data_IF_691352599757
#
_entry.id   IF_691352599757
#
_cell.length_a   1.000
_cell.length_b   1.000
_cell.length_c   1.000
_cell.angle_alpha   90.00
_cell.angle_beta   90.00
_cell.angle_gamma   90.00
#
_symmetry.space_group_name_H-M   'P 1'
#
loop_
_entity.id
_entity.type
_entity.pdbx_description
1 polymer ?
#
# COMPACT_ATOMS: atom_id res chain seq x y z
N UNK A 1 9.21 10.51 -0.71
CA UNK A 1 8.66 10.02 0.59
C UNK A 1 9.52 8.44 1.38
N UNK A 2 9.83 8.34 2.00
CA UNK A 2 11.10 7.09 2.68
C UNK A 2 10.17 5.76 3.62
N UNK A 3 11.05 5.02 3.32
CA UNK A 3 9.69 3.59 3.90
C UNK A 3 10.82 3.54 4.82
N UNK A 4 10.46 3.22 6.19
CA UNK A 4 11.64 3.06 7.27
C UNK A 4 13.02 3.61 6.97
N UNK A 5 13.44 5.14 6.79
CA UNK A 5 14.13 5.87 6.62
C UNK A 5 15.06 5.62 4.94
N UNK A 6 14.27 4.69 4.32
CA UNK A 6 15.11 4.75 3.16
C UNK A 6 14.31 5.33 1.81
N UNK A 7 14.85 6.09 0.94
CA UNK A 7 13.90 6.39 0.12
C UNK A 7 13.41 5.48 -0.96
N UNK A 8 12.69 5.88 -1.28
CA UNK A 8 11.85 4.62 -2.43
C UNK A 8 12.00 5.08 -3.79
N UNK A 9 11.94 5.91 -4.61
CA UNK A 9 12.13 6.33 -5.82
C UNK A 9 13.54 6.84 -5.84
N UNK A 10 14.14 5.85 -7.15
CA UNK A 10 15.82 5.74 -7.06
C UNK A 10 16.19 6.33 -8.70
N UNK A 11 15.42 6.66 -9.74
CA UNK A 11 15.63 7.03 -10.98
C UNK A 11 14.20 7.79 -11.18
N UNK A 12 14.63 9.48 -11.82
CA UNK A 12 13.09 10.01 -12.29
C UNK A 12 13.72 10.52 -13.87
N UNK A 13 12.87 9.72 -14.24
CA UNK A 13 13.34 10.22 -16.36
C UNK A 13 12.80 11.63 -16.39
N UNK A 14 12.89 12.52 -16.98
CA UNK A 14 12.37 13.85 -17.53
C UNK A 14 12.24 13.68 -19.07
N UNK A 15 10.88 13.19 -19.78
CA UNK A 15 11.28 12.97 -21.27
C UNK A 15 10.29 14.20 -22.14
N UNK A 16 11.16 14.90 -22.47
CA UNK A 16 10.75 16.20 -23.26
C UNK A 16 10.97 15.89 -24.99
N UNK A 17 10.33 17.03 -25.80
CA UNK A 17 10.24 17.06 -27.22
C UNK A 17 11.18 18.63 -27.11
N UNK A 18 12.31 18.95 -27.89
CA UNK A 18 12.64 20.00 -28.22
C UNK A 18 11.60 20.94 -29.07
N UNK A 19 10.99 20.44 -30.15
CA UNK A 19 10.08 21.63 -30.77
C UNK A 19 8.72 21.73 -30.36
N UNK A 20 8.00 20.62 -30.39
CA UNK A 20 6.65 20.65 -29.72
C UNK A 20 5.84 21.10 -28.71
N UNK A 21 4.82 21.71 -28.79
CA UNK A 21 4.05 22.95 -28.41
C UNK A 21 3.95 22.50 -26.64
N UNK A 22 3.63 20.85 -27.00
CA UNK A 22 3.61 20.11 -25.94
C UNK A 22 4.45 20.38 -24.86
N UNK A 23 5.21 20.15 -25.19
CA UNK A 23 6.64 20.10 -24.33
C UNK A 23 7.07 21.57 -23.71
N UNK A 24 6.41 22.64 -24.16
CA UNK A 24 6.97 23.89 -23.88
C UNK A 24 7.08 24.21 -22.57
N UNK A 25 6.26 23.38 -21.15
CA UNK A 25 6.12 23.35 -20.31
C UNK A 25 7.80 22.82 -19.40
N UNK A 26 7.76 21.76 -19.82
CA UNK A 26 8.99 20.99 -19.46
C UNK A 26 10.22 21.15 -19.64
N UNK A 27 9.89 22.66 -21.29
CA UNK A 27 11.45 23.04 -21.09
C UNK A 27 11.79 23.75 -20.60
N UNK A 28 10.92 24.93 -19.52
CA UNK A 28 10.84 25.68 -18.65
C UNK A 28 11.25 25.66 -17.21
N UNK A 29 10.53 24.30 -17.18
CA UNK A 29 10.97 23.58 -16.39
C UNK A 29 12.32 23.17 -15.91
N UNK A 30 13.02 22.06 -17.05
CA UNK A 30 13.79 22.37 -16.94
C UNK A 30 15.17 23.20 -16.49
N UNK A 31 14.50 24.23 -17.10
CA UNK A 31 15.77 25.89 -17.36
C UNK A 31 15.71 25.94 -15.64
N UNK A 32 14.33 26.35 -14.95
CA UNK A 32 14.31 26.72 -13.79
C UNK A 32 14.43 26.37 -12.71
N UNK A 33 13.71 25.21 -12.67
CA UNK A 33 12.90 24.39 -11.46
C UNK A 33 13.82 22.73 -11.12
N UNK A 34 14.52 22.39 -12.94
CA UNK A 34 14.76 21.08 -12.22
C UNK A 34 16.45 21.06 -11.74
N UNK A 35 17.31 22.43 -11.92
CA UNK A 35 18.42 22.06 -10.86
C UNK A 35 18.02 22.58 -9.53
N UNK A 36 17.47 23.06 -9.19
CA UNK A 36 16.97 23.09 -7.71
C UNK A 36 16.35 22.17 -6.94
N UNK A 37 15.67 21.35 -8.05
CA UNK A 37 14.93 19.84 -7.45
C UNK A 37 16.00 18.82 -7.52
N UNK A 38 17.38 18.86 -8.19
CA UNK A 38 18.36 18.12 -8.14
C UNK A 38 19.02 17.76 -6.75
N UNK A 39 19.57 19.74 -6.44
CA UNK A 39 20.47 20.04 -5.27
C UNK A 39 19.74 19.32 -3.93
N UNK A 40 18.30 19.67 -4.05
CA UNK A 40 17.13 18.78 -3.05
C UNK A 40 17.29 17.80 -2.69
N UNK A 41 17.48 17.24 -3.73
CA UNK A 41 17.04 15.16 -3.80
C UNK A 41 18.56 14.91 -4.34
N UNK A 42 19.85 14.77 -3.85
CA UNK A 42 20.92 14.48 -3.74
C UNK A 42 21.27 12.58 -4.39
N UNK A 43 20.15 12.37 -3.42
CA UNK A 43 20.29 10.55 -3.51
C UNK A 43 19.21 10.49 -4.62
N UNK A 44 18.98 11.04 -5.35
CA UNK A 44 17.77 10.69 -6.82
C UNK A 44 18.84 10.96 -8.22
N UNK A 45 19.03 9.75 -8.66
CA UNK A 45 19.81 10.17 -10.04
C UNK A 45 17.94 10.49 -11.09
N UNK A 46 18.38 11.80 -11.64
CA UNK A 46 17.51 12.69 -12.24
C UNK A 46 18.27 13.20 -13.95
N UNK A 47 17.66 11.98 -14.47
CA UNK A 47 18.27 12.03 -15.95
C UNK A 47 17.02 12.86 -17.31
N UNK A 48 17.95 13.25 -18.36
CA UNK A 48 16.84 14.26 -19.00
C UNK A 48 16.66 13.06 -20.24
N UNK A 49 15.80 12.70 -20.80
CA UNK A 49 15.49 12.18 -22.22
C UNK A 49 15.11 13.15 -23.40
N UNK A 50 15.88 13.06 -24.58
CA UNK A 50 15.00 13.83 -25.43
C UNK A 50 14.36 12.65 -26.48
N UNK A 51 12.84 13.19 -26.62
CA UNK A 51 11.48 12.03 -27.52
C UNK A 51 11.18 12.94 -28.27
N UNK A 52 11.50 13.15 -29.67
CA UNK A 52 10.80 13.93 -30.61
C UNK A 52 9.47 13.14 -31.27
N UNK A 53 8.50 13.70 -31.30
CA UNK A 53 6.94 13.61 -32.03
C UNK A 53 6.74 13.11 -30.90
N UNK A 54 6.76 12.81 -30.00
CA UNK A 54 6.33 12.44 -28.20
C UNK A 54 5.74 13.47 -27.44
N UNK A 55 4.36 12.64 -26.52
CA UNK A 55 4.34 14.05 -25.69
C UNK A 55 4.91 13.82 -24.10
N UNK A 56 5.52 14.72 -23.96
CA UNK A 56 6.40 14.69 -22.39
C UNK A 56 5.90 14.20 -21.11
N UNK A 57 6.88 13.17 -20.61
CA UNK A 57 6.20 12.26 -19.39
C UNK A 57 7.79 12.45 -18.53
N UNK A 58 7.23 12.38 -16.82
CA UNK A 58 7.39 11.88 -16.16
C UNK A 58 7.62 10.69 -15.98
N UNK A 59 8.91 9.67 -15.49
CA UNK A 59 9.07 8.15 -15.38
C UNK A 59 9.86 7.92 -14.28
N UNK A 60 8.92 7.86 -13.35
CA UNK A 60 9.87 7.36 -12.02
C UNK A 60 10.49 6.00 -11.18
N UNK A 61 11.32 5.51 -11.52
CA UNK A 61 11.40 3.59 -11.15
C UNK A 61 11.65 3.58 -9.65
N UNK A 62 11.14 2.58 -9.35
CA UNK A 62 10.78 2.56 -7.74
C UNK A 62 12.23 1.60 -7.14
N UNK A 63 12.31 0.94 -5.41
CA UNK A 63 13.43 0.27 -5.02
C UNK A 63 12.23 -0.97 -5.54
N UNK A 64 11.28 -0.95 -5.32
CA UNK A 64 10.26 -2.03 -5.29
C UNK A 64 10.09 -2.86 -7.03
N UNK A 65 10.78 -2.40 -7.76
CA UNK A 65 10.96 -2.50 -9.56
C UNK A 65 10.07 -1.81 -10.46
N UNK A 66 8.89 -1.20 -9.51
CA UNK A 66 8.03 -0.53 -10.04
C UNK A 66 8.21 0.63 -10.68
N UNK A 67 7.27 0.98 -12.00
CA UNK A 67 7.50 2.41 -12.75
C UNK A 67 6.07 3.23 -12.82
N UNK A 68 6.16 4.09 -12.56
CA UNK A 68 5.11 5.29 -12.68
C UNK A 68 5.44 6.31 -13.22
N UNK A 69 4.58 6.03 -14.70
CA UNK A 69 4.86 7.40 -15.67
C UNK A 69 3.38 8.11 -15.66
N UNK A 70 4.15 9.85 -15.72
CA UNK A 70 3.09 10.56 -15.29
C UNK A 70 2.98 11.46 -16.68
N UNK A 71 2.08 11.41 -17.76
CA UNK A 71 1.95 12.84 -18.62
C UNK A 71 2.00 13.97 -18.04
N UNK A 72 2.61 14.74 -19.02
CA UNK A 72 3.07 16.54 -18.77
C UNK A 72 2.85 17.16 -19.43
N UNK A 73 1.53 17.05 -20.64
CA UNK A 73 1.45 17.80 -21.95
C UNK A 73 0.60 18.92 -21.38
N UNK A 74 1.06 19.93 -22.15
CA UNK A 74 0.85 21.77 -21.83
C UNK A 74 0.36 22.13 -20.01
N UNK A 75 1.35 21.18 -19.61
CA UNK A 75 1.39 21.78 -17.98
C UNK A 75 2.25 23.20 -17.70
N UNK A 76 2.37 23.84 -16.74
CA UNK A 76 3.02 24.83 -16.18
C UNK A 76 4.18 24.27 -15.56
N UNK A 77 5.59 24.72 -15.56
CA UNK A 77 6.69 24.33 -14.73
C UNK A 77 6.40 23.89 -13.18
N UNK A 78 5.24 24.55 -12.94
CA UNK A 78 5.10 24.80 -11.44
C UNK A 78 4.29 23.25 -10.86
N UNK A 79 3.26 23.06 -11.99
CA UNK A 79 2.22 21.61 -11.96
C UNK A 79 3.43 20.88 -12.36
N UNK A 80 4.29 20.60 -13.18
CA UNK A 80 5.35 19.77 -13.68
C UNK A 80 6.20 19.46 -12.56
N UNK A 81 6.89 20.34 -11.32
CA UNK A 81 7.23 20.13 -10.18
C UNK A 81 6.42 19.82 -8.93
N UNK A 82 5.15 19.96 -9.15
CA UNK A 82 4.05 19.51 -7.92
C UNK A 82 3.80 17.83 -8.56
N UNK A 83 3.87 17.25 -9.55
CA UNK A 83 3.67 16.32 -10.36
C UNK A 83 5.37 15.50 -10.14
N UNK A 84 6.68 16.26 -10.21
CA UNK A 84 7.63 15.84 -9.65
C UNK A 84 7.95 15.39 -8.24
N UNK A 85 7.31 16.03 -7.08
CA UNK A 85 7.34 16.11 -6.06
C UNK A 85 6.62 14.95 -5.59
N UNK A 86 5.51 14.65 -5.90
CA UNK A 86 4.35 13.75 -5.82
C UNK A 86 4.97 12.36 -5.92
N UNK A 87 6.02 12.15 -7.54
CA UNK A 87 6.54 10.49 -7.45
C UNK A 87 7.87 10.57 -6.41
N UNK A 88 8.39 11.55 -6.20
CA UNK A 88 9.20 11.82 -5.14
C UNK A 88 8.61 11.00 -3.96
N UNK A 89 7.57 11.72 -3.46
CA UNK A 89 6.52 11.34 -2.43
C UNK A 89 5.63 9.92 -2.21
N UNK A 90 5.63 9.46 -3.53
CA UNK A 90 5.15 7.95 -3.60
C UNK A 90 6.47 6.96 -3.17
N UNK A 91 5.36 5.66 -2.86
CA UNK A 91 6.04 4.55 -2.29
C UNK A 91 6.44 3.36 -3.62
N UNK A 92 5.88 3.94 -4.69
CA UNK A 92 5.98 3.17 -5.85
C UNK A 92 4.76 1.93 -5.94
N UNK A 93 4.02 1.63 -5.13
CA UNK A 93 2.99 0.48 -5.06
C UNK A 93 1.81 1.24 -6.04
N UNK A 94 0.84 -0.34 -6.57
CA UNK A 94 0.01 0.03 -7.30
C UNK A 94 -1.60 0.74 -6.58
N UNK A 95 -1.91 1.76 -7.19
CA UNK A 95 -2.85 2.09 -6.64
C UNK A 95 -3.83 1.64 -6.35
N UNK A 96 -4.72 1.43 -5.51
CA UNK A 96 -5.26 0.09 -5.40
C UNK A 96 -6.65 0.65 -4.45
N UNK A 97 -8.04 0.40 -4.70
CA UNK A 97 -8.90 0.96 -3.82
C UNK A 97 -8.78 0.47 -2.21
N UNK A 98 -8.51 1.38 -1.34
CA UNK A 98 -8.33 0.23 -0.15
C UNK A 98 -10.19 0.58 0.70
N UNK A 99 -9.71 -1.00 1.33
CA UNK A 99 -11.22 -1.47 1.72
C UNK A 99 -11.79 -0.60 3.31
N UNK A 100 -10.51 -0.23 4.01
CA UNK A 100 -11.00 0.34 5.58
C UNK A 100 -9.25 1.12 5.62
N UNK A 101 -9.11 2.25 5.84
CA UNK A 101 -8.64 3.31 6.71
C UNK A 101 -7.60 2.87 7.26
N UNK A 102 -7.55 2.07 8.47
CA UNK A 102 -7.00 1.39 9.17
C UNK A 102 -6.16 -0.05 8.72
N UNK A 103 -4.75 -0.60 8.72
CA UNK A 103 -4.38 -2.04 8.61
C UNK A 103 -3.90 -1.96 10.04
N UNK A 104 -4.20 -2.98 10.63
CA UNK A 104 -3.42 -2.89 12.01
C UNK A 104 -3.22 -4.64 11.70
N UNK A 105 -1.96 -5.05 11.96
CA UNK A 105 -1.88 -6.42 12.23
C UNK A 105 -2.09 -7.00 13.93
N UNK A 106 -2.16 -6.41 14.78
CA UNK A 106 -2.74 -6.81 15.83
C UNK A 106 -3.85 -6.26 16.36
N UNK A 107 -5.08 -6.84 15.59
CA UNK A 107 -6.75 -5.88 15.84
C UNK A 107 -6.57 -5.61 17.52
N UNK A 108 -6.39 -7.05 18.28
CA UNK A 108 -7.07 -6.90 19.28
C UNK A 108 -5.28 -7.24 20.54
N UNK A 109 -5.38 -6.50 22.06
CA UNK A 109 -3.98 -6.67 23.02
C UNK A 109 -3.95 -7.93 23.58
N UNK A 110 -5.41 -8.16 24.15
CA UNK A 110 -5.24 -9.40 24.97
C UNK A 110 -5.71 -10.52 24.44
N UNK A 111 -7.11 -10.43 23.97
CA UNK A 111 -7.40 -11.54 22.83
C UNK A 111 -8.68 -11.15 22.04
N UNK A 112 -9.29 -12.11 20.90
CA UNK A 112 -10.50 -11.68 20.16
C UNK A 112 -11.32 -12.24 21.10
N UNK A 113 -12.39 -11.36 21.26
CA UNK A 113 -13.82 -11.99 22.13
C UNK A 113 -14.41 -13.06 21.06
N UNK A 114 -13.71 -13.94 22.28
CA UNK A 114 -14.99 -15.64 21.40
C UNK A 114 -16.03 -15.97 22.46
N UNK A 115 -16.90 -16.29 21.79
CA UNK A 115 -18.56 -16.53 22.57
C UNK A 115 -18.06 -17.81 23.29
N UNK A 116 -16.68 -18.30 23.66
CA UNK A 116 -16.96 -19.09 24.56
C UNK A 116 -16.12 -18.80 25.75
N UNK A 117 -15.76 -17.64 26.08
CA UNK A 117 -15.00 -16.73 26.90
C UNK A 117 -16.50 -16.46 28.38
N UNK A 118 -17.46 -16.12 27.52
CA UNK A 118 -18.60 -15.74 28.17
C UNK A 118 -19.47 -16.77 29.10
N UNK A 119 -18.82 -18.22 28.42
CA UNK A 119 -20.08 -19.63 29.14
C UNK A 119 -19.39 -19.95 30.11
N UNK A 120 -18.08 -20.11 30.82
CA UNK A 120 -17.41 -20.74 32.09
C UNK A 120 -18.01 -20.37 32.75
N UNK A 121 -19.53 -18.99 33.47
CA UNK A 121 -19.90 -18.43 34.56
C UNK A 121 -20.93 -19.04 34.81
N UNK A 122 -21.86 -19.88 34.06
CA UNK A 122 -23.07 -19.90 34.00
C UNK A 122 -23.21 -22.07 34.19
N UNK A 123 -22.22 -22.65 34.13
CA UNK A 123 -22.21 -23.85 34.60
C UNK A 123 -21.74 -24.49 36.12
N UNK A 124 -21.59 -23.60 37.20
CA UNK A 124 -21.03 -24.33 38.57
C UNK A 124 -22.31 -23.61 39.33
N UNK A 125 -23.75 -23.21 39.12
CA UNK A 125 -25.04 -23.34 39.39
C UNK A 125 -25.73 -24.56 39.53
N UNK A 126 -25.85 -25.56 39.96
CA UNK A 126 -26.96 -26.99 39.91
C UNK A 126 -27.12 -27.84 39.01
N UNK A 127 -26.48 -29.10 39.14
CA UNK A 127 -27.03 -29.93 38.10
C UNK A 127 -27.60 -30.58 39.16
N UNK A 128 -29.13 -30.93 38.51
CA UNK A 128 -30.15 -31.93 39.46
C UNK A 128 -29.38 -33.04 39.62
N UNK A 129 -29.39 -34.21 41.01
CA UNK A 129 -29.24 -35.37 40.84
C UNK A 129 -30.64 -36.20 40.36
N UNK A 130 -30.70 -36.78 39.61
CA UNK A 130 -31.69 -37.42 39.06
C UNK A 130 -31.25 -39.23 39.81
N UNK A 131 -31.83 -39.59 40.90
CA UNK A 131 -31.98 -40.75 41.20
C UNK A 131 -32.29 -41.96 40.51
N UNK A 132 -31.68 -42.09 39.55
CA UNK A 132 -31.00 -44.06 38.74
C UNK A 132 -32.19 -45.34 39.89
N UNK A 133 -33.29 -45.28 39.76
CA UNK A 133 -34.06 -46.16 40.10
C UNK A 133 -33.77 -47.46 39.14
N UNK A 134 -32.83 -48.36 39.80
CA UNK A 134 -32.58 -49.84 38.61
C UNK A 134 -33.59 -50.63 39.21
N UNK A 135 -34.59 -51.01 38.36
CA UNK A 135 -35.34 -51.98 38.43
C UNK A 135 -34.79 -53.50 37.86
N UNK A 136 -34.21 -54.35 38.84
CA UNK A 136 -34.36 -55.65 38.59
C UNK A 136 -34.79 -56.38 37.59
N UNK A 137 -34.48 -56.43 36.14
CA UNK A 137 -35.26 -57.65 35.55
C UNK A 137 -33.52 -59.21 35.14
N UNK A 138 -33.97 -60.39 34.91
CA UNK A 138 -32.80 -60.94 35.19
C UNK A 138 -32.38 -61.39 33.19
N UNK A 139 -31.57 -61.74 32.85
CA UNK A 139 -30.56 -62.19 31.72
C UNK A 139 -31.44 -63.79 31.54
N UNK A 140 -31.67 -64.58 30.85
CA UNK A 140 -31.43 -65.55 30.34
C UNK A 140 -29.96 -65.60 29.59
N UNK A 141 -29.77 -66.85 29.55
CA UNK A 141 -28.04 -67.32 29.57
C UNK A 141 -28.41 -67.78 27.97
N UNK A 142 -27.23 -67.62 27.28
CA UNK A 142 -26.78 -69.09 26.30
C UNK A 142 -27.51 -69.78 24.96
N UNK A 143 -27.20 -70.30 24.13
CA UNK A 143 -26.23 -70.95 23.66
C UNK A 143 -26.00 -70.75 22.22
N UNK A 144 -24.75 -71.06 21.32
CA UNK A 144 -24.38 -72.23 20.59
C UNK A 144 -24.44 -71.08 18.75
#
# INVERSE_FOLDING_TARGET
>A
MALRGVWQLKKLIVSYCDWGGSSRGIRAFMESELPTFKEKNPQLEVVTELIRGQHPHLKGFYKNKNERVVCVKNMTPEDILLYGTRLRNALGRKVVKLKTRHVTKHPSVQETLLLVVHLFSTQQKEAPRQKLVYSHQLLPNTKI
#
